data_IF_623295539804
#
_entry.id   IF_623295539804
#
_cell.length_a   1.000
_cell.length_b   1.000
_cell.length_c   1.000
_cell.angle_alpha   90.00
_cell.angle_beta   90.00
_cell.angle_gamma   90.00
#
_symmetry.space_group_name_H-M   'P 1'
#
loop_
_entity.id
_entity.type
_entity.pdbx_description
1 polymer ?
#
# COMPACT_ATOMS: atom_id res chain seq x y z
N UNK A 1 -28.25 -5.44 20.77
CA UNK A 1 -27.83 -4.07 20.35
C UNK A 1 -26.79 -3.70 21.33
N UNK A 2 -26.45 -4.34 22.35
CA UNK A 2 -25.53 -3.99 23.63
C UNK A 2 -24.18 -4.35 22.79
N UNK A 3 -24.02 -5.43 22.29
CA UNK A 3 -23.05 -6.50 21.63
C UNK A 3 -22.42 -6.15 20.55
N UNK A 4 -23.65 -5.06 19.66
CA UNK A 4 -23.19 -4.49 18.00
C UNK A 4 -22.45 -3.00 18.67
N UNK A 5 -23.09 -2.37 19.44
CA UNK A 5 -22.73 -1.50 20.22
C UNK A 5 -21.02 -0.89 20.27
N UNK A 6 -20.91 -2.11 21.49
CA UNK A 6 -19.84 -2.67 22.21
C UNK A 6 -18.26 -3.12 20.88
N UNK A 7 -18.68 -3.45 19.97
CA UNK A 7 -18.17 -4.08 18.23
C UNK A 7 -17.73 -2.55 17.91
N UNK A 8 -18.67 -1.86 17.73
CA UNK A 8 -18.95 -0.67 16.59
C UNK A 8 -18.00 0.34 17.65
N UNK A 9 -17.92 0.52 19.40
CA UNK A 9 -16.92 1.33 19.84
C UNK A 9 -15.78 0.34 19.98
N UNK A 10 -15.28 -0.92 19.85
CA UNK A 10 -14.05 -1.24 20.05
C UNK A 10 -13.65 -0.88 18.43
N UNK A 11 -13.76 -1.16 17.50
CA UNK A 11 -13.65 -0.88 15.91
C UNK A 11 -13.49 0.18 16.04
N UNK A 12 -13.76 1.66 16.45
CA UNK A 12 -13.50 2.67 16.29
C UNK A 12 -12.00 3.36 16.91
N UNK A 13 -12.06 2.50 18.30
CA UNK A 13 -11.25 3.00 18.85
C UNK A 13 -10.16 2.12 18.36
N UNK A 14 -10.19 1.27 17.70
CA UNK A 14 -8.72 0.54 16.78
C UNK A 14 -8.17 1.67 16.43
N UNK A 15 -9.32 2.08 14.93
CA UNK A 15 -9.02 2.44 13.96
C UNK A 15 -8.44 4.14 14.53
N UNK A 16 -8.66 4.65 15.49
CA UNK A 16 -8.22 5.95 16.40
C UNK A 16 -6.76 5.79 16.74
N UNK A 17 -6.39 4.29 17.48
CA UNK A 17 -5.29 4.10 17.89
C UNK A 17 -4.29 3.35 16.55
N UNK A 18 -4.48 3.09 15.91
CA UNK A 18 -3.75 2.75 14.88
C UNK A 18 -2.53 3.99 14.14
N UNK A 19 -1.67 3.59 14.02
CA UNK A 19 -0.42 4.94 13.53
C UNK A 19 0.35 4.07 12.09
N UNK A 20 0.80 5.09 11.02
CA UNK A 20 1.53 4.18 10.02
C UNK A 20 2.77 4.78 10.41
N UNK A 21 3.51 3.61 10.60
CA UNK A 21 5.30 3.67 10.87
C UNK A 21 6.02 3.03 9.82
N UNK A 22 7.23 3.66 9.26
CA UNK A 22 8.15 3.33 8.43
C UNK A 22 8.74 1.86 9.13
N UNK A 23 9.01 0.78 8.37
CA UNK A 23 9.48 -0.76 8.92
C UNK A 23 10.85 -0.77 8.12
N UNK A 24 12.28 -0.94 8.53
CA UNK A 24 13.03 -1.20 8.02
C UNK A 24 13.51 -2.83 7.85
N UNK A 25 12.94 -3.55 8.50
CA UNK A 25 13.12 -5.08 8.58
C UNK A 25 11.35 -5.65 8.22
N UNK A 26 11.57 -6.49 7.70
CA UNK A 26 10.04 -7.55 7.75
C UNK A 26 10.44 -9.01 7.43
N UNK A 27 9.96 -9.94 7.27
CA UNK A 27 9.66 -11.09 6.94
C UNK A 27 9.29 -11.50 5.65
N UNK A 28 9.76 -11.10 4.58
CA UNK A 28 9.34 -10.95 3.05
C UNK A 28 8.44 -12.25 2.55
N UNK A 29 8.98 -13.61 3.28
CA UNK A 29 8.46 -14.87 2.84
C UNK A 29 6.64 -14.58 3.44
N UNK A 30 6.58 -13.72 4.30
CA UNK A 30 4.84 -13.34 4.83
C UNK A 30 3.94 -12.76 3.85
N UNK A 31 4.73 -12.11 2.88
CA UNK A 31 3.92 -11.52 1.75
C UNK A 31 3.14 -12.65 0.70
N UNK A 32 1.76 -12.75 0.93
CA UNK A 32 1.24 -13.78 -0.23
C UNK A 32 0.69 -13.14 -1.46
N UNK A 33 1.64 -11.96 -1.96
CA UNK A 33 1.43 -11.50 -3.23
C UNK A 33 2.72 -11.44 -4.05
N UNK A 34 3.77 -10.84 -3.45
CA UNK A 34 5.40 -11.16 -4.28
C UNK A 34 6.21 -11.11 -2.92
N UNK A 35 6.04 -12.61 -2.74
CA UNK A 35 7.43 -13.28 -2.00
C UNK A 35 8.45 -13.31 -2.01
N UNK A 36 8.70 -12.96 -3.95
CA UNK A 36 9.59 -13.08 -4.28
C UNK A 36 10.83 -11.84 -4.33
N UNK A 37 10.19 -10.66 -3.88
CA UNK A 37 10.77 -9.62 -3.88
C UNK A 37 11.64 -9.16 -2.67
N UNK A 38 13.07 -9.09 -2.22
CA UNK A 38 13.85 -9.40 -1.05
C UNK A 38 13.57 -8.29 -0.35
N UNK A 39 14.03 -8.04 0.81
CA UNK A 39 13.85 -6.78 1.69
C UNK A 39 14.75 -5.46 1.19
N UNK A 40 16.22 -6.03 0.57
CA UNK A 40 16.71 -4.81 -0.25
C UNK A 40 16.03 -4.18 -1.26
N UNK A 41 15.63 -4.51 -2.14
CA UNK A 41 14.54 -4.26 -3.62
C UNK A 41 13.30 -3.01 -2.64
N UNK A 42 12.92 -3.42 -1.19
CA UNK A 42 11.77 -2.76 -0.98
C UNK A 42 12.42 -1.54 0.08
N UNK A 43 13.29 -1.39 0.07
CA UNK A 43 14.24 -0.56 0.69
C UNK A 43 14.99 0.59 -0.10
N UNK A 44 15.39 -0.26 -0.98
CA UNK A 44 16.38 0.52 -2.28
C UNK A 44 15.24 1.78 -2.57
N UNK A 45 16.27 2.50 -3.86
CA UNK A 45 16.11 3.75 -4.36
C UNK A 45 14.44 4.50 -3.85
N UNK A 46 14.41 4.86 -2.99
CA UNK A 46 13.29 5.26 -2.45
C UNK A 46 12.12 4.19 -2.06
N UNK A 47 12.13 3.67 -2.28
CA UNK A 47 10.75 2.56 -1.94
C UNK A 47 11.04 2.38 -0.35
N UNK A 48 9.83 2.29 -0.05
CA UNK A 48 9.83 2.38 1.45
C UNK A 48 8.34 1.20 2.12
N UNK A 49 9.15 0.57 3.03
CA UNK A 49 7.61 -0.21 3.69
C UNK A 49 7.12 0.51 4.68
N UNK A 50 5.77 0.58 5.17
CA UNK A 50 5.07 0.88 6.17
C UNK A 50 4.19 -0.18 6.62
N UNK A 51 4.16 -0.37 8.24
CA UNK A 51 2.99 -1.06 8.96
C UNK A 51 2.38 -0.32 9.49
N UNK A 52 1.02 -1.06 9.71
CA UNK A 52 -0.03 -0.10 10.64
C UNK A 52 -0.03 -0.65 11.69
N UNK A 53 0.74 0.36 13.12
CA UNK A 53 0.80 -0.09 13.88
C UNK A 53 -0.41 0.19 14.65
N UNK A 54 -0.70 -0.86 15.63
CA UNK A 54 -1.52 -0.64 16.91
C UNK A 54 -1.26 -1.46 18.24
N UNK A 55 -0.68 -0.09 19.64
CA UNK A 55 -0.09 -0.77 20.38
C UNK A 55 1.14 -1.06 19.97
N UNK A 56 1.69 -2.22 20.46
CA UNK A 56 2.94 -2.58 20.42
C UNK A 56 3.02 -3.55 19.13
N UNK A 57 1.90 -4.10 17.85
CA UNK A 57 1.64 -4.83 17.06
C UNK A 57 1.50 -4.31 15.81
N UNK A 58 2.31 -4.87 14.61
CA UNK A 58 1.90 -4.35 13.55
C UNK A 58 0.77 -5.25 12.64
N UNK A 59 -0.11 -4.80 12.34
CA UNK A 59 -1.45 -5.22 12.00
C UNK A 59 -1.55 -5.28 10.15
N UNK A 60 -0.62 -4.42 9.84
CA UNK A 60 -0.89 -4.80 8.29
C UNK A 60 0.61 -4.39 7.86
N UNK A 61 0.68 -4.28 6.28
CA UNK A 61 2.11 -3.85 5.68
C UNK A 61 1.86 -3.85 4.38
N UNK A 62 1.85 -2.46 3.77
CA UNK A 62 2.04 -1.89 3.09
C UNK A 62 3.55 -1.34 2.21
N UNK A 63 3.88 -2.06 1.15
CA UNK A 63 5.48 -1.48 0.37
C UNK A 63 4.90 -0.81 -1.01
N UNK A 64 5.33 0.48 -0.67
CA UNK A 64 5.58 1.46 -1.93
C UNK A 64 6.91 1.91 -2.62
N UNK A 65 6.53 2.31 -3.67
CA UNK A 65 7.67 2.35 -4.88
C UNK A 65 6.88 3.94 -5.35
N UNK A 66 8.10 5.02 -5.06
CA UNK A 66 7.80 6.48 -5.88
C UNK A 66 8.64 6.71 -7.42
N UNK A 67 7.91 6.95 -8.01
CA UNK A 67 8.09 6.99 -9.65
C UNK A 67 7.14 8.32 -10.35
N UNK A 68 7.42 8.66 -11.26
CA UNK A 68 6.65 9.77 -12.04
C UNK A 68 6.59 9.16 -13.56
N UNK A 69 5.44 8.13 -13.20
CA UNK A 69 4.74 7.73 -14.53
C UNK A 69 4.11 6.14 -13.33
N UNK A 70 2.96 5.58 -14.46
CA UNK A 70 2.59 4.50 -13.96
C UNK A 70 2.95 3.18 -14.58
N UNK A 71 3.58 2.51 -13.53
CA UNK A 71 4.56 0.83 -13.77
C UNK A 71 2.84 0.09 -14.19
N UNK A 72 2.91 -0.73 -15.30
CA UNK A 72 2.07 -1.48 -15.64
C UNK A 72 2.96 -3.15 -15.32
N UNK A 73 3.65 -3.15 -14.58
CA UNK A 73 4.47 -4.42 -14.06
C UNK A 73 5.42 -4.05 -12.91
N UNK A 74 5.81 -5.43 -12.71
CA UNK A 74 7.33 -5.11 -11.91
C UNK A 74 8.32 -4.48 -12.22
N UNK A 75 8.74 -4.99 -13.47
CA UNK A 75 9.51 -4.77 -14.36
C UNK A 75 9.85 -3.03 -14.62
N UNK A 76 8.30 -2.26 -14.97
CA UNK A 76 8.43 -1.20 -14.69
C UNK A 76 8.65 -0.32 -13.75
N UNK A 77 7.74 -1.17 -13.01
CA UNK A 77 8.28 -0.21 -11.08
C UNK A 77 9.46 -0.21 -10.83
N UNK A 78 10.51 -1.46 -11.31
CA UNK A 78 11.97 -1.39 -10.48
C UNK A 78 12.30 0.10 -11.84
N UNK A 79 12.16 0.01 -12.89
CA UNK A 79 13.09 0.94 -13.98
C UNK A 79 12.39 2.63 -13.39
N UNK A 80 11.44 2.39 -13.22
CA UNK A 80 10.44 3.98 -12.78
C UNK A 80 10.60 4.72 -11.71
N UNK A 81 11.12 3.71 -10.83
CA UNK A 81 11.11 3.85 -9.43
C UNK A 81 12.94 4.37 -9.00
N UNK A 82 13.95 3.28 -9.67
CA UNK A 82 14.84 3.50 -9.65
C UNK A 82 15.51 4.76 -10.49
N UNK A 83 14.48 5.43 -11.63
CA UNK A 83 14.94 6.75 -12.47
C UNK A 83 14.26 8.14 -11.76
N UNK A 84 13.26 7.62 -10.71
CA UNK A 84 12.58 8.80 -10.30
C UNK A 84 13.60 9.33 -9.10
N UNK A 85 13.83 8.13 -8.52
CA UNK A 85 14.83 8.51 -7.50
C UNK A 85 15.84 8.83 -7.40
N UNK A 86 16.65 8.92 -9.33
CA UNK A 86 18.23 9.26 -9.18
C UNK A 86 17.96 10.82 -9.71
N UNK A 87 16.72 11.36 -10.10
CA UNK A 87 15.83 12.75 -10.74
C UNK A 87 15.15 13.23 -9.75
N UNK A 88 15.34 12.63 -8.45
CA UNK A 88 14.03 13.30 -8.04
C UNK A 88 13.03 14.22 -8.02
N UNK A 89 12.49 13.32 -9.32
CA UNK A 89 11.42 14.00 -9.91
C UNK A 89 9.29 12.84 -9.42
N UNK A 90 9.61 12.44 -8.71
CA UNK A 90 8.79 11.23 -8.22
C UNK A 90 7.07 12.31 -7.79
N UNK A 91 6.08 11.71 -8.70
CA UNK A 91 4.82 12.57 -8.75
C UNK A 91 3.45 11.50 -7.98
N UNK A 92 4.10 10.39 -8.08
CA UNK A 92 3.22 8.98 -7.79
C UNK A 92 3.67 8.27 -6.75
N UNK A 93 2.58 7.62 -5.91
CA UNK A 93 3.04 6.46 -4.68
C UNK A 93 2.50 5.70 -5.47
N UNK A 94 3.33 3.92 -5.44
CA UNK A 94 2.33 2.91 -6.12
C UNK A 94 2.79 1.81 -4.77
N UNK A 95 1.35 1.48 -4.42
CA UNK A 95 1.75 0.44 -3.55
C UNK A 95 1.77 -1.11 -4.28
N UNK A 96 2.63 -1.04 -4.22
CA UNK A 96 3.04 -2.60 -5.02
C UNK A 96 2.63 -3.84 -4.31
N UNK A 97 2.51 -4.04 -2.83
CA UNK A 97 2.12 -5.04 -2.22
C UNK A 97 1.76 -4.70 -0.55
N UNK A 98 0.19 -5.03 -0.69
CA UNK A 98 -0.45 -4.95 0.47
C UNK A 98 -0.92 -6.03 1.30
N UNK A 99 -0.60 -6.25 2.54
CA UNK A 99 -1.48 -7.87 3.13
C UNK A 99 -1.78 -7.35 4.68
N UNK A 100 -2.88 -7.60 5.20
CA UNK A 100 -2.81 -7.71 6.33
C UNK A 100 -3.11 -8.81 7.83
N UNK A 101 -2.59 -8.58 8.60
CA UNK A 101 -2.57 -9.85 10.19
C UNK A 101 -3.99 -9.61 10.58
N UNK A 102 -4.45 -8.60 10.49
CA UNK A 102 -5.82 -8.20 11.66
C UNK A 102 -6.74 -8.17 9.93
N UNK A 103 -8.29 -8.45 10.38
CA UNK A 103 -9.40 -7.95 9.53
C UNK A 103 -9.44 -6.62 9.64
N UNK A 104 -9.61 -6.21 8.51
CA UNK A 104 -9.92 -4.39 8.84
C UNK A 104 -8.72 -3.61 8.46
N UNK A 105 -7.52 -4.14 8.22
CA UNK A 105 -5.88 -3.58 8.90
C UNK A 105 -5.50 -3.45 7.33
N UNK A 106 -6.09 -4.03 5.85
CA UNK A 106 -5.78 -3.82 4.62
C UNK A 106 -6.31 -2.73 4.45
N UNK A 107 -7.71 -2.36 4.42
CA UNK A 107 -8.38 -1.23 4.42
C UNK A 107 -7.68 0.20 5.24
N UNK A 108 -8.06 -0.50 6.61
CA UNK A 108 -6.99 0.98 7.26
C UNK A 108 -5.54 1.63 6.86
N UNK A 109 -4.85 0.71 6.58
CA UNK A 109 -3.37 0.89 6.04
C UNK A 109 -3.54 1.47 4.51
N UNK A 110 -4.19 1.51 3.72
CA UNK A 110 -4.53 2.34 2.41
C UNK A 110 -4.73 3.48 2.87
N UNK A 111 -5.97 3.93 4.04
CA UNK A 111 -6.92 5.07 4.26
C UNK A 111 -5.05 5.96 5.19
N UNK A 112 -4.64 5.64 5.75
CA UNK A 112 -3.62 5.90 6.38
C UNK A 112 -2.14 6.41 5.23
N UNK A 113 -1.88 5.72 4.48
CA UNK A 113 -1.00 5.84 3.70
C UNK A 113 -1.57 7.05 2.54
N UNK A 114 -2.77 7.43 2.22
CA UNK A 114 -3.40 8.32 1.49
C UNK A 114 -3.25 9.88 2.27
N UNK A 115 -3.50 9.41 3.38
CA UNK A 115 -3.48 10.50 4.63
C UNK A 115 -1.85 10.97 4.66
N UNK A 116 -1.10 10.33 4.32
CA UNK A 116 0.77 10.48 4.82
C UNK A 116 0.76 10.74 3.60
N UNK A 117 0.20 10.59 2.35
CA UNK A 117 1.03 11.47 1.49
C UNK A 117 0.40 12.43 0.84
N UNK A 118 -0.33 12.70 1.03
CA UNK A 118 -1.37 14.34 1.16
C UNK A 118 -0.44 15.26 2.13
N UNK A 119 0.72 14.74 2.87
CA UNK A 119 1.14 15.52 3.57
C UNK A 119 2.77 15.59 2.51
N UNK A 120 2.85 15.51 1.27
CA UNK A 120 4.08 15.78 0.50
C UNK A 120 2.90 16.16 -0.54
N UNK A 121 3.67 17.47 -0.96
CA UNK A 121 3.15 17.97 -2.01
C UNK A 121 3.73 17.80 -3.79
N UNK A 122 4.54 16.64 -3.61
CA UNK A 122 5.11 16.41 -4.86
C UNK A 122 4.32 14.81 -5.24
N UNK A 123 3.66 14.24 -4.72
CA UNK A 123 3.23 13.01 -4.86
C UNK A 123 1.61 13.84 -5.12
N UNK A 124 1.38 13.28 -6.25
CA UNK A 124 0.15 13.77 -6.82
C UNK A 124 -0.80 12.56 -6.61
N UNK A 125 -0.79 11.60 -6.74
CA UNK A 125 -1.69 10.50 -6.61
C UNK A 125 -0.81 9.20 -6.07
N UNK A 126 -2.17 8.38 -5.67
CA UNK A 126 -1.78 6.63 -5.25
C UNK A 126 -2.26 5.72 -5.96
N UNK A 127 -1.36 4.98 -6.74
CA UNK A 127 -1.96 3.70 -7.26
C UNK A 127 -1.45 2.58 -6.91
N UNK A 128 -2.13 1.50 -7.10
CA UNK A 128 -1.95 0.08 -6.60
C UNK A 128 -1.70 -0.70 -7.65
N UNK A 129 -0.62 -1.77 -8.01
CA UNK A 129 -0.31 -2.38 -8.65
C UNK A 129 -0.41 -3.89 -8.50
N UNK A 130 -1.58 -4.52 -8.39
CA UNK A 130 -2.33 -5.64 -7.92
C UNK A 130 -2.08 -6.66 -8.81
N UNK A 131 -2.40 -7.82 -8.37
CA UNK A 131 -2.12 -8.88 -9.27
C UNK A 131 -3.87 -8.98 -9.61
N UNK A 132 -4.11 -10.24 -11.10
CA UNK A 132 -5.51 -10.13 -11.57
C UNK A 132 -5.60 -11.03 -11.05
N UNK A 133 -6.51 -10.54 -9.63
CA UNK A 133 -7.57 -11.52 -9.13
C UNK A 133 -8.78 -10.66 -8.59
N UNK A 134 -9.75 -11.67 -9.00
CA UNK A 134 -11.28 -10.72 -8.56
C UNK A 134 -10.97 -10.72 -7.04
N UNK A 135 -10.38 -11.04 -5.74
CA UNK A 135 -10.25 -10.68 -4.75
C UNK A 135 -10.01 -8.85 -5.06
N UNK A 136 -8.42 -9.21 -5.06
CA UNK A 136 -7.65 -8.16 -4.94
C UNK A 136 -8.73 -6.22 -5.94
N UNK A 137 -8.42 -7.07 -7.00
CA UNK A 137 -10.12 -5.76 -7.66
C UNK A 137 -11.22 -5.83 -6.85
N UNK A 138 -11.89 -6.86 -6.56
CA UNK A 138 -12.96 -6.12 -6.02
C UNK A 138 -12.07 -5.34 -4.26
N UNK A 139 -11.53 -5.77 -3.42
CA UNK A 139 -10.42 -4.86 -2.32
C UNK A 139 -10.27 -3.49 -2.70
N UNK A 140 -9.46 -3.31 -3.43
CA UNK A 140 -9.30 -1.76 -4.24
C UNK A 140 -10.69 -0.63 -5.00
N UNK A 141 -11.25 -1.40 -5.71
CA UNK A 141 -12.86 -0.63 -6.35
C UNK A 141 -13.78 -0.64 -5.34
N UNK A 142 -13.83 -1.09 -3.90
CA UNK A 142 -14.36 -0.89 -2.78
C UNK A 142 -14.27 -0.18 -2.17
N UNK A 143 -13.11 0.63 -2.27
CA UNK A 143 -11.88 1.26 -1.31
C UNK A 143 -11.47 2.56 -1.97
N UNK A 144 -12.13 2.95 -3.30
CA UNK A 144 -12.63 4.11 -3.98
C UNK A 144 -11.27 4.03 -4.76
N UNK A 145 -10.96 2.75 -5.81
CA UNK A 145 -9.98 2.77 -6.49
C UNK A 145 -10.76 2.82 -7.72
N UNK A 146 -10.36 3.32 -9.10
CA UNK A 146 -10.83 3.02 -10.52
C UNK A 146 -9.68 2.39 -10.95
N UNK A 147 -9.83 1.48 -11.67
CA UNK A 147 -9.06 0.69 -12.85
C UNK A 147 -8.83 1.48 -13.72
N UNK A 148 -6.82 1.38 -13.53
CA UNK A 148 -6.71 2.60 -14.87
C UNK A 148 -6.06 1.42 -16.43
N UNK A 149 -5.72 0.32 -15.87
CA UNK A 149 -5.26 -0.30 -16.88
C UNK A 149 -5.10 -1.78 -16.29
N UNK A 150 -5.38 -3.23 -17.32
CA UNK A 150 -5.17 -4.38 -16.74
C UNK A 150 -4.49 -5.04 -17.67
N UNK A 151 -3.71 -5.95 -17.28
CA UNK A 151 -2.46 -6.42 -18.53
C UNK A 151 -2.55 -8.50 -18.12
N UNK A 152 -1.85 -9.04 -18.57
CA UNK A 152 -1.55 -10.68 -17.92
C UNK A 152 -1.45 -10.95 -17.01
N UNK A 153 -0.06 -10.04 -15.99
CA UNK A 153 0.36 -10.58 -14.88
C UNK A 153 -0.28 -9.33 -13.71
N UNK A 154 -0.51 -7.92 -14.03
CA UNK A 154 -0.95 -7.09 -13.13
C UNK A 154 -2.11 -6.30 -13.74
N UNK A 155 -3.10 -5.79 -12.52
CA UNK A 155 -3.70 -5.10 -12.78
C UNK A 155 -3.36 -3.73 -12.00
N UNK A 156 -3.66 -2.53 -12.53
CA UNK A 156 -3.36 -1.22 -12.08
C UNK A 156 -5.19 -0.53 -11.32
N UNK A 157 -4.86 0.21 -10.25
CA UNK A 157 -6.26 0.48 -9.55
C UNK A 157 -5.57 2.01 -9.34
N UNK A 158 -6.68 3.15 -9.47
CA UNK A 158 -6.06 4.57 -8.66
C UNK A 158 -6.91 4.71 -7.68
N UNK A 159 -6.32 4.85 -6.95
CA UNK A 159 -6.80 5.55 -5.53
C UNK A 159 -6.69 7.25 -5.59
N UNK A 160 -7.90 7.53 -5.07
CA UNK A 160 -7.76 8.98 -4.85
C UNK A 160 -7.12 9.13 -3.66
N UNK A 161 -6.35 10.63 -4.44
CA UNK A 161 -5.95 11.71 -2.96
C UNK A 161 -6.69 12.73 -2.79
#
# INVERSE_FOLDING_TARGET
METFKKSLDNFFKWVKGTELVELTDIDVKEDPVRPELDLEYRTSYGRKIFGLKYQDNIEGIVCVAFTNDVPQSVRELTLLSENANMKDDANTAIAYTVWSRKRGAGKEIIHKLLEHVKTNQDIKRVVTLSPLTPMATHFHIRNGAKQISSNPDTQLSLIHI
#
